data_IF_673375890889
#
_entry.id   IF_673375890889
#
_cell.length_a   1.000
_cell.length_b   1.000
_cell.length_c   1.000
_cell.angle_alpha   90.00
_cell.angle_beta   90.00
_cell.angle_gamma   90.00
#
_symmetry.space_group_name_H-M   'P 1'
#
loop_
_entity.id
_entity.type
_entity.pdbx_description
1 polymer ?
#
# COMPACT_ATOMS: atom_id res chain seq x y z
N UNK A 1 -40.05 -19.89 -6.54
CA UNK A 1 -38.89 -19.55 -5.85
C UNK A 1 -37.91 -19.26 -6.31
N UNK A 2 -37.26 -18.29 -5.68
CA UNK A 2 -35.52 -17.73 -6.09
C UNK A 2 -34.44 -18.69 -5.77
N UNK A 3 -33.98 -19.48 -6.36
CA UNK A 3 -32.59 -20.21 -5.31
C UNK A 3 -31.38 -18.85 -5.60
N UNK A 4 -30.58 -19.41 -4.60
CA UNK A 4 -29.46 -18.02 -4.30
C UNK A 4 -28.52 -18.98 -4.21
N UNK A 5 -27.58 -19.01 -4.66
CA UNK A 5 -26.16 -20.12 -4.13
C UNK A 5 -24.97 -18.74 -4.33
N UNK A 6 -24.57 -18.79 -3.09
CA UNK A 6 -23.01 -18.20 -3.31
C UNK A 6 -21.63 -18.94 -3.79
N UNK A 7 -21.19 -18.41 -4.58
CA UNK A 7 -19.92 -18.93 -4.97
C UNK A 7 -19.17 -19.32 -4.17
N UNK A 8 -17.86 -20.15 -3.55
CA UNK A 8 -17.42 -20.67 -2.79
C UNK A 8 -15.87 -19.89 -2.80
N UNK A 9 -15.53 -19.68 -3.79
CA UNK A 9 -14.53 -18.33 -4.06
C UNK A 9 -14.64 -17.26 -4.63
N UNK A 10 -15.79 -16.76 -4.16
CA UNK A 10 -16.54 -15.63 -3.76
C UNK A 10 -16.03 -14.50 -2.70
N UNK A 11 -15.57 -12.63 -2.59
CA UNK A 11 -15.49 -12.71 -1.64
C UNK A 11 -13.98 -11.83 -1.25
N UNK A 12 -13.43 -11.19 -0.18
CA UNK A 12 -12.29 -10.77 -0.56
C UNK A 12 -11.03 -11.32 -1.25
N UNK A 13 -9.49 -10.99 -1.53
CA UNK A 13 -8.64 -11.91 -1.62
C UNK A 13 -7.92 -11.99 -0.67
N UNK A 14 -7.05 -13.14 -0.68
CA UNK A 14 -6.15 -13.37 0.32
C UNK A 14 -4.74 -11.83 1.11
N UNK A 15 -5.07 -11.16 0.64
CA UNK A 15 -4.76 -10.46 0.97
C UNK A 15 -5.19 -9.20 1.80
N UNK A 16 -6.25 -9.16 1.66
CA UNK A 16 -7.34 -8.41 1.99
C UNK A 16 -7.79 -9.27 3.55
N UNK A 17 -7.92 -10.66 3.27
CA UNK A 17 -8.28 -11.12 4.20
C UNK A 17 -7.31 -11.46 5.61
N UNK A 18 -6.25 -11.35 5.40
CA UNK A 18 -4.93 -10.97 6.02
C UNK A 18 -4.95 -9.34 6.75
N UNK A 19 -5.51 -8.82 5.94
CA UNK A 19 -5.05 -7.51 6.46
C UNK A 19 -6.54 -7.82 7.57
N UNK A 20 -7.39 -8.09 7.24
CA UNK A 20 -8.68 -8.01 8.48
C UNK A 20 -8.46 -8.97 9.50
N UNK A 21 -8.17 -10.06 9.04
CA UNK A 21 -7.80 -10.91 10.36
C UNK A 21 -6.63 -10.15 11.53
N UNK A 22 -5.92 -9.87 10.77
CA UNK A 22 -4.85 -8.99 11.27
C UNK A 22 -5.12 -8.01 12.37
N UNK A 23 -6.39 -6.86 11.80
CA UNK A 23 -7.03 -5.94 12.52
C UNK A 23 -7.74 -6.54 13.76
N UNK A 24 -8.44 -7.68 13.60
CA UNK A 24 -9.20 -8.42 14.23
C UNK A 24 -8.53 -8.62 15.43
N UNK A 25 -7.23 -9.72 15.34
CA UNK A 25 -6.46 -10.36 16.39
C UNK A 25 -5.61 -9.23 16.97
N UNK A 26 -5.40 -8.03 16.34
CA UNK A 26 -5.05 -6.83 17.53
C UNK A 26 -5.95 -6.12 18.30
N UNK A 27 -7.40 -5.88 18.00
CA UNK A 27 -8.46 -5.63 18.55
C UNK A 27 -9.27 -6.41 19.26
N UNK A 28 -8.92 -7.70 19.31
CA UNK A 28 -9.30 -8.64 20.42
C UNK A 28 -7.85 -8.26 21.74
N UNK A 29 -7.00 -7.58 21.75
CA UNK A 29 -5.55 -7.15 22.75
C UNK A 29 -5.54 -5.82 23.01
N UNK A 30 -6.19 -5.11 22.51
CA UNK A 30 -6.46 -3.81 22.76
C UNK A 30 -8.00 -2.93 22.49
N UNK A 31 -8.36 -2.05 22.95
CA UNK A 31 -9.56 -1.22 23.03
C UNK A 31 -8.92 -0.10 21.51
N UNK A 32 -8.26 0.15 21.27
CA UNK A 32 -7.84 1.09 19.95
C UNK A 32 -6.67 0.32 18.92
N UNK A 33 -7.01 0.43 17.74
CA UNK A 33 -6.28 0.20 16.69
C UNK A 33 -6.19 1.26 15.52
N UNK A 34 -4.95 1.93 14.96
CA UNK A 34 -5.00 2.79 13.86
C UNK A 34 -4.97 1.94 12.66
N UNK A 35 -5.81 2.42 11.61
CA UNK A 35 -5.04 1.86 10.55
C UNK A 35 -4.49 2.87 9.53
N UNK A 36 -3.57 2.84 8.77
CA UNK A 36 -3.24 3.94 7.39
C UNK A 36 -4.07 3.62 6.57
N UNK A 37 -5.20 4.64 5.78
CA UNK A 37 -5.89 4.64 5.02
C UNK A 37 -7.05 3.07 5.34
N UNK A 38 -8.12 3.15 4.70
CA UNK A 38 -8.99 2.53 4.58
C UNK A 38 -8.35 1.05 4.46
N UNK A 39 -9.27 0.11 5.25
CA UNK A 39 -8.15 -1.34 5.14
C UNK A 39 -8.71 -2.26 3.98
N UNK A 40 -9.93 -1.38 3.92
CA UNK A 40 -10.64 -2.12 2.69
C UNK A 40 -11.62 -1.31 2.08
N UNK A 41 -11.60 -1.38 0.64
CA UNK A 41 -12.72 -0.84 -0.29
C UNK A 41 -14.18 -1.27 -0.35
N UNK A 42 -14.40 -1.42 1.04
CA UNK A 42 -15.77 -1.95 1.41
C UNK A 42 -16.46 -0.94 2.57
N UNK A 43 -17.54 -0.22 2.34
CA UNK A 43 -17.80 0.62 3.62
C UNK A 43 -18.73 -0.14 4.70
N UNK A 44 -19.21 -1.05 4.30
CA UNK A 44 -20.04 -1.97 5.86
C UNK A 44 -18.99 -2.54 6.52
N UNK A 45 -17.55 -2.82 5.81
CA UNK A 45 -16.64 -3.98 6.73
C UNK A 45 -15.60 -3.08 7.73
N UNK A 46 -15.43 -1.63 6.66
CA UNK A 46 -14.70 -0.68 7.79
C UNK A 46 -15.91 -0.08 8.96
N UNK A 47 -16.91 0.02 8.54
CA UNK A 47 -17.70 0.21 9.50
C UNK A 47 -17.74 -0.59 10.73
N UNK A 48 -17.34 -1.47 10.42
CA UNK A 48 -17.76 -2.75 10.94
C UNK A 48 -16.65 -3.12 12.10
N UNK A 49 -15.29 -2.67 11.61
CA UNK A 49 -13.99 -3.01 12.32
C UNK A 49 -14.08 -1.29 12.82
N UNK A 50 -14.56 0.00 12.80
CA UNK A 50 -14.70 1.05 13.22
C UNK A 50 -15.41 0.54 14.97
N UNK A 51 -16.60 -0.30 14.25
CA UNK A 51 -17.15 -0.56 15.93
C UNK A 51 -16.67 -1.14 16.94
N UNK A 52 -15.69 -1.94 16.54
CA UNK A 52 -14.49 -2.84 16.85
C UNK A 52 -13.17 -2.09 17.49
N UNK A 53 -13.24 -0.62 17.23
CA UNK A 53 -11.88 -0.11 17.35
C UNK A 53 -11.09 0.86 17.09
N UNK A 54 -11.18 -0.25 15.54
CA UNK A 54 -10.13 0.54 14.09
C UNK A 54 -10.67 2.09 14.18
N UNK A 55 -9.37 2.92 13.49
CA UNK A 55 -9.50 4.20 13.57
C UNK A 55 -8.46 4.20 12.35
N UNK A 56 -9.34 4.91 11.06
CA UNK A 56 -8.99 5.07 9.87
C UNK A 56 -7.96 6.78 9.99
N UNK A 57 -7.23 6.57 10.14
CA UNK A 57 -5.51 7.72 9.39
C UNK A 57 -5.33 8.36 8.32
N UNK A 58 -4.97 9.13 7.70
CA UNK A 58 -3.86 9.44 6.74
C UNK A 58 -2.15 9.69 7.14
N UNK A 59 -1.39 10.18 6.36
CA UNK A 59 -0.10 10.36 6.38
C UNK A 59 0.01 11.30 7.37
N UNK A 60 -1.22 12.39 7.61
CA UNK A 60 -0.64 13.85 8.36
C UNK A 60 -1.00 13.13 9.94
N UNK A 61 -2.23 12.26 10.06
CA UNK A 61 -2.63 11.60 11.17
C UNK A 61 -1.40 10.82 11.62
N UNK A 62 -0.82 9.94 10.98
CA UNK A 62 0.50 9.21 11.20
C UNK A 62 1.38 10.06 11.63
N UNK A 63 1.85 11.25 10.83
CA UNK A 63 3.12 12.14 11.60
C UNK A 63 2.61 12.54 12.68
N UNK A 64 1.36 12.76 13.69
CA UNK A 64 1.36 13.94 14.98
C UNK A 64 1.35 12.53 15.82
N UNK A 65 0.83 10.90 15.51
CA UNK A 65 0.83 9.72 16.24
C UNK A 65 2.31 9.93 17.03
N UNK A 66 2.20 8.89 18.47
CA UNK A 66 3.11 8.89 18.84
C UNK A 66 3.06 7.28 19.67
N UNK A 67 3.77 6.49 20.41
CA UNK A 67 3.66 5.52 21.19
C UNK A 67 2.29 4.77 21.14
N UNK A 68 2.31 4.47 19.39
CA UNK A 68 0.77 3.91 19.20
C UNK A 68 0.94 2.25 18.03
N UNK A 69 0.14 2.01 18.12
CA UNK A 69 -0.18 0.56 17.11
C UNK A 69 -0.54 1.23 15.82
N UNK A 70 -0.10 1.16 14.67
CA UNK A 70 -0.48 1.02 13.25
C UNK A 70 -0.35 -0.01 12.68
N UNK A 71 -1.52 -0.38 12.05
CA UNK A 71 -2.18 -1.17 10.74
C UNK A 71 -1.42 -0.52 9.67
N UNK A 72 -0.35 -1.13 8.85
CA UNK A 72 -0.85 -1.07 7.39
C UNK A 72 -1.39 -1.83 6.77
N UNK A 73 -2.27 -1.45 5.49
CA UNK A 73 -2.87 -2.15 4.59
C UNK A 73 -2.31 -2.79 3.93
N UNK A 74 -3.24 -3.61 2.78
CA UNK A 74 -2.54 -4.94 2.14
C UNK A 74 -2.03 -4.38 0.95
N UNK A 75 -1.89 -2.73 0.81
CA UNK A 75 -1.02 -2.33 -0.56
C UNK A 75 0.34 -1.97 -0.61
N UNK A 76 0.49 -1.87 0.82
CA UNK A 76 2.42 -1.51 0.66
C UNK A 76 2.30 0.11 1.36
N UNK A 77 3.37 0.37 1.85
CA UNK A 77 3.94 1.22 1.80
C UNK A 77 5.24 2.19 1.57
N UNK A 78 5.75 3.33 0.86
CA UNK A 78 6.83 3.54 0.73
C UNK A 78 7.76 3.35 1.99
N UNK A 79 9.06 3.32 1.76
CA UNK A 79 10.09 3.05 3.00
C UNK A 79 9.99 4.78 3.62
N UNK A 80 9.97 5.95 3.42
CA UNK A 80 9.09 6.63 4.28
C UNK A 80 8.37 6.99 5.14
N UNK A 81 7.76 5.81 4.76
CA UNK A 81 6.26 5.51 6.11
C UNK A 81 6.69 4.92 7.03
N UNK A 82 7.60 3.86 6.76
CA UNK A 82 8.49 3.03 8.22
C UNK A 82 9.61 3.94 8.83
N UNK A 83 10.02 4.58 8.20
CA UNK A 83 11.02 5.62 8.95
C UNK A 83 10.30 6.62 10.00
N UNK A 84 9.37 6.81 9.47
CA UNK A 84 8.09 8.35 10.33
C UNK A 84 8.09 7.23 11.42
N UNK A 85 7.24 6.22 11.40
CA UNK A 85 6.87 5.37 12.59
C UNK A 85 8.14 4.91 13.30
N UNK A 86 9.09 4.70 12.87
CA UNK A 86 10.55 4.83 13.98
C UNK A 86 10.68 5.68 14.57
N UNK A 87 10.62 6.90 13.79
CA UNK A 87 10.74 8.29 14.88
C UNK A 87 10.11 8.50 15.65
N UNK A 88 8.69 8.24 15.69
CA UNK A 88 7.77 8.35 16.66
C UNK A 88 7.32 7.16 17.65
N UNK A 89 8.14 6.04 17.48
CA UNK A 89 7.99 5.09 18.53
C UNK A 89 6.85 4.22 18.17
N UNK A 90 6.40 4.27 16.72
CA UNK A 90 5.01 3.84 15.96
C UNK A 90 5.31 2.05 16.47
N UNK A 91 4.67 0.98 16.93
CA UNK A 91 4.70 0.20 16.64
C UNK A 91 3.82 -0.14 15.04
N UNK A 92 4.22 -0.94 14.27
CA UNK A 92 3.79 -1.28 13.15
C UNK A 92 3.28 -2.74 12.93
N UNK A 93 2.11 -2.46 12.67
CA UNK A 93 1.61 -4.02 12.61
C UNK A 93 1.85 -4.21 10.53
N UNK A 94 2.08 -4.55 10.06
CA UNK A 94 2.47 -4.92 8.70
C UNK A 94 1.82 -5.35 7.84
N UNK A 95 0.15 -5.33 7.46
CA UNK A 95 -0.21 -6.61 6.88
C UNK A 95 -0.40 -6.27 5.16
N UNK A 96 0.93 -5.74 4.92
CA UNK A 96 1.40 -5.95 2.98
C UNK A 96 0.92 -6.88 2.29
N UNK A 97 0.24 -7.28 1.49
CA UNK A 97 0.21 -8.28 0.81
C UNK A 97 1.23 -8.76 0.38
N UNK A 98 1.86 -10.21 0.30
CA UNK A 98 2.96 -10.57 0.22
C UNK A 98 3.52 -10.27 -1.48
N UNK A 99 2.39 -10.09 -2.43
CA UNK A 99 2.39 -10.11 -3.57
C UNK A 99 3.01 -8.46 -4.11
N UNK A 100 2.43 -7.57 -3.20
CA UNK A 100 3.06 -6.05 -3.74
C UNK A 100 4.49 -5.99 -2.27
N UNK A 101 4.38 -6.93 -1.64
CA UNK A 101 6.17 -6.35 -1.09
C UNK A 101 7.21 -7.39 -1.91
N UNK A 102 6.51 -8.52 -2.88
CA UNK A 102 7.36 -9.00 -3.65
C UNK A 102 7.66 -8.05 -5.01
N UNK A 103 6.83 -7.34 -5.22
CA UNK A 103 7.16 -6.37 -6.22
C UNK A 103 7.72 -5.24 -5.70
N UNK A 104 6.99 -4.63 -4.81
CA UNK A 104 8.16 -3.69 -4.21
C UNK A 104 9.77 -3.58 -4.27
N UNK A 105 10.03 -5.20 -3.25
CA UNK A 105 11.22 -5.30 -2.92
C UNK A 105 11.91 -5.47 -4.82
N UNK A 106 11.23 -6.08 -5.74
CA UNK A 106 12.05 -6.41 -7.32
C UNK A 106 12.10 -4.32 -7.63
N UNK A 107 11.20 -3.95 -7.43
CA UNK A 107 11.56 -2.61 -8.00
C UNK A 107 12.56 -1.86 -7.28
N UNK A 108 12.73 -1.86 -5.83
CA UNK A 108 13.88 -1.75 -5.01
C UNK A 108 15.22 -2.18 -5.51
N UNK A 109 15.41 -3.88 -5.94
CA UNK A 109 16.52 -4.08 -6.34
C UNK A 109 16.29 -3.45 -7.93
N UNK A 110 15.75 -3.57 -8.58
CA UNK A 110 15.91 -3.11 -9.90
C UNK A 110 16.72 -1.57 -9.75
N UNK A 111 15.76 -0.51 -8.99
CA UNK A 111 16.72 0.67 -8.81
C UNK A 111 17.85 1.02 -7.97
N UNK A 112 18.09 0.29 -7.59
CA UNK A 112 19.52 -0.01 -7.27
C UNK A 112 20.77 -0.42 -8.15
N UNK A 113 20.35 -1.39 -9.04
CA UNK A 113 21.07 -2.07 -9.98
C UNK A 113 21.26 -0.98 -11.01
N UNK A 114 20.30 0.11 -11.50
CA UNK A 114 19.98 0.93 -12.75
C UNK A 114 20.43 2.55 -12.43
N UNK A 115 20.44 2.88 -10.93
CA UNK A 115 20.47 4.12 -10.78
C UNK A 115 21.71 4.98 -11.30
N UNK A 116 22.72 4.54 -10.89
CA UNK A 116 24.38 4.94 -11.76
C UNK A 116 24.67 4.82 -13.27
N UNK A 117 23.35 3.73 -14.27
CA UNK A 117 23.66 3.79 -15.52
C UNK A 117 22.28 4.63 -16.51
N UNK A 118 21.90 5.81 -15.57
CA UNK A 118 21.29 6.91 -16.23
C UNK A 118 19.61 5.95 -17.16
N UNK A 119 19.01 5.27 -16.69
CA UNK A 119 18.04 3.97 -16.66
C UNK A 119 16.85 4.83 -15.73
N UNK A 120 15.68 5.38 -16.40
CA UNK A 120 14.79 5.85 -16.09
C UNK A 120 13.64 4.51 -15.87
N UNK A 121 13.27 4.36 -14.84
CA UNK A 121 11.70 3.29 -14.04
C UNK A 121 10.89 3.94 -14.58
N UNK A 122 9.61 3.88 -15.13
CA UNK A 122 8.42 3.84 -15.34
C UNK A 122 7.33 3.12 -14.86
N UNK A 123 6.24 3.51 -14.24
CA UNK A 123 5.41 2.46 -13.83
C UNK A 123 4.22 2.74 -14.39
N UNK A 124 3.61 2.08 -14.75
CA UNK A 124 2.44 2.27 -15.62
C UNK A 124 1.25 2.36 -14.35
N UNK A 125 0.24 2.95 -13.94
CA UNK A 125 -0.64 2.52 -13.02
C UNK A 125 -1.27 4.49 -12.77
N UNK A 126 -2.40 4.18 -11.55
CA UNK A 126 -3.09 5.16 -11.28
C UNK A 126 -2.61 6.12 -10.63
N UNK A 127 -1.87 7.67 -11.20
CA UNK A 127 -1.55 8.59 -10.00
C UNK A 127 -2.72 8.75 -8.85
N UNK A 128 -1.70 8.88 -7.53
CA UNK A 128 -2.01 8.57 -5.94
C UNK A 128 -2.83 7.47 -5.27
N UNK A 129 -2.91 6.42 -6.26
CA UNK A 129 -3.11 5.23 -5.88
C UNK A 129 -2.08 4.80 -4.66
N UNK A 130 -2.55 4.01 -3.57
CA UNK A 130 -1.79 3.45 -2.62
C UNK A 130 -0.71 2.38 -2.95
N UNK A 131 -1.07 1.49 -3.70
CA UNK A 131 0.03 0.66 -3.84
C UNK A 131 1.15 1.48 -4.91
N UNK A 132 0.78 2.17 -5.97
CA UNK A 132 1.35 3.14 -6.73
C UNK A 132 2.64 4.16 -6.62
N UNK A 133 1.75 4.88 -4.99
CA UNK A 133 2.84 5.72 -4.29
C UNK A 133 4.02 4.85 -3.70
N UNK A 134 3.63 3.27 -2.83
CA UNK A 134 4.05 2.53 -2.28
C UNK A 134 5.37 1.82 -3.60
N UNK A 135 5.06 1.99 -4.53
CA UNK A 135 5.74 1.32 -5.63
C UNK A 135 7.02 2.75 -5.88
N UNK A 136 6.74 4.01 -5.96
CA UNK A 136 7.59 5.21 -6.30
C UNK A 136 8.48 5.14 -5.16
N UNK A 137 8.09 5.35 -4.14
CA UNK A 137 8.91 5.51 -2.91
C UNK A 137 9.74 4.22 -2.51
N UNK A 138 10.27 3.18 -3.59
CA UNK A 138 10.88 2.53 -3.14
C UNK A 138 11.81 2.76 -4.57
N UNK A 139 11.75 3.56 -5.26
CA UNK A 139 12.72 4.37 -5.80
C UNK A 139 13.27 5.85 -5.52
N UNK A 140 13.18 6.07 -4.44
CA UNK A 140 13.46 7.54 -4.07
C UNK A 140 12.91 8.81 -4.92
N UNK A 141 11.13 8.19 -5.33
CA UNK A 141 10.43 8.92 -5.79
C UNK A 141 10.72 9.59 -7.53
N UNK A 142 11.85 8.41 -7.87
CA UNK A 142 12.31 9.16 -9.26
C UNK A 142 11.48 8.40 -10.54
N UNK A 143 10.73 7.73 -9.99
CA UNK A 143 10.17 6.88 -10.89
C UNK A 143 8.83 7.65 -11.42
N UNK A 144 8.96 7.53 -12.48
CA UNK A 144 7.65 8.28 -13.42
C UNK A 144 6.71 7.21 -13.96
N UNK A 145 5.57 7.85 -13.26
CA UNK A 145 4.21 6.93 -13.07
C UNK A 145 3.15 7.41 -14.70
N UNK A 146 2.73 6.56 -15.35
CA UNK A 146 2.20 6.68 -16.73
C UNK A 146 1.01 6.02 -16.53
N UNK A 147 -0.39 6.98 -16.64
CA UNK A 147 -1.57 6.50 -16.58
C UNK A 147 -2.45 5.85 -17.70
N UNK A 148 -1.92 6.31 -19.04
CA UNK A 148 -2.96 6.23 -20.34
C UNK A 148 -1.08 6.39 -21.08
N UNK A 149 -1.92 6.08 -21.93
CA UNK A 149 -0.44 5.90 -23.41
C UNK A 149 -0.56 7.66 -23.91
N UNK A 150 -1.52 8.26 -23.81
CA UNK A 150 -1.21 10.15 -24.25
C UNK A 150 -0.18 10.38 -23.11
N UNK A 151 -0.03 10.28 -21.87
CA UNK A 151 0.09 10.97 -21.30
C UNK A 151 1.77 11.38 -21.76
N UNK A 152 1.93 13.17 -21.71
CA UNK A 152 3.18 13.64 -22.33
C UNK A 152 4.54 13.06 -21.71
N UNK A 153 4.55 12.86 -20.39
CA UNK A 153 5.55 11.92 -19.77
C UNK A 153 6.72 10.88 -20.67
N UNK A 154 6.04 10.20 -21.32
CA UNK A 154 5.89 9.34 -22.21
C UNK A 154 6.91 9.37 -23.39
N UNK A 155 6.69 10.99 -24.09
CA UNK A 155 7.55 11.44 -25.05
C UNK A 155 8.85 11.92 -24.84
N UNK A 156 9.32 12.32 -23.53
CA UNK A 156 10.41 12.78 -22.58
C UNK A 156 11.65 11.62 -23.02
N UNK A 157 10.91 10.81 -22.93
CA UNK A 157 11.73 9.17 -22.06
C UNK A 157 12.23 8.31 -23.27
N UNK A 158 11.59 8.18 -24.45
CA UNK A 158 11.69 7.59 -25.82
C UNK A 158 12.93 7.33 -26.38
N UNK A 159 13.81 7.90 -26.13
CA UNK A 159 14.83 8.21 -27.33
C UNK A 159 16.55 7.38 -26.52
N UNK A 160 16.20 6.57 -25.86
CA UNK A 160 17.21 6.05 -25.02
C UNK A 160 17.21 5.16 -23.44
N UNK A 161 16.00 4.61 -22.67
CA UNK A 161 15.95 4.21 -22.07
C UNK A 161 15.15 2.77 -21.78
N UNK A 162 15.77 1.47 -21.26
CA UNK A 162 15.01 0.36 -20.81
C UNK A 162 13.89 0.30 -20.45
N UNK A 163 13.16 0.09 -20.67
CA UNK A 163 11.72 0.09 -20.28
C UNK A 163 11.86 -1.54 -19.07
N UNK A 164 11.21 -1.05 -17.48
CA UNK A 164 10.79 -2.24 -16.89
C UNK A 164 9.01 -1.96 -16.50
N UNK A 165 8.50 -3.02 -16.85
CA UNK A 165 7.08 -2.63 -16.09
C UNK A 165 6.83 -3.40 -15.11
#
# INVERSE_FOLDING_TARGET
>A
MIEVEIDKDSGFCFGVVTAIESAERELGNTDTLYCLGDIVHNSLEVERLEHMGLHTIDHDGLSKLRDRKVLLRAHGEPPSTYSLAKRNNITIIDATCPVVLRLQRKIHKCYQETRANNTQLVIYGKKGHAEVNGLVGQTEGTAIVIEKIEDPSRSMYCSSSRFMV
#
